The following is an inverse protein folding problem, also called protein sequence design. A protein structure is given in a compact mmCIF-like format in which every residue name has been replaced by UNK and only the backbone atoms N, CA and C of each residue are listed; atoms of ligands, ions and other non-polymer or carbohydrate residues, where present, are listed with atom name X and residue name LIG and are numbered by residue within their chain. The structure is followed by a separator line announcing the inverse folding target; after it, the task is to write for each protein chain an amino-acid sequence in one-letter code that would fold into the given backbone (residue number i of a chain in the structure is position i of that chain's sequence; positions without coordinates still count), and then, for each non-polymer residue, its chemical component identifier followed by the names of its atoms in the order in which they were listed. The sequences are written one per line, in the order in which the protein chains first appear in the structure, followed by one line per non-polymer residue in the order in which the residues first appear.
data_IF_377192544773
#
_entry.id   IF_377192544773
#
_cell.length_a   1.000
_cell.length_b   1.000
_cell.length_c   1.000
_cell.angle_alpha   90.00
_cell.angle_beta   90.00
_cell.angle_gamma   90.00
#
_symmetry.space_group_name_H-M   'P 1'
#
loop_
_entity.id
_entity.type
_entity.pdbx_description
1 polymer ?
#
# COMPACT_ATOMS: atom_id res chain seq x y z
N UNK A 1 -49.72 24.28 -82.38
CA UNK A 1 -48.37 24.19 -82.51
C UNK A 1 -48.12 24.34 -80.85
N UNK A 2 -48.02 22.85 -80.37
CA UNK A 2 -48.18 22.64 -79.09
C UNK A 2 -47.02 23.43 -78.27
N UNK A 3 -47.01 23.89 -76.97
CA UNK A 3 -46.27 23.95 -75.82
C UNK A 3 -46.97 23.85 -74.55
N UNK A 4 -47.04 23.14 -73.77
CA UNK A 4 -47.21 23.41 -72.35
C UNK A 4 -46.09 23.45 -71.88
N UNK A 5 -46.13 24.32 -71.03
CA UNK A 5 -45.31 24.81 -69.65
C UNK A 5 -45.68 25.25 -68.37
N UNK A 6 -46.25 23.72 -67.86
CA UNK A 6 -46.08 23.16 -66.54
C UNK A 6 -45.34 23.93 -65.47
N UNK A 7 -45.88 25.50 -65.03
CA UNK A 7 -44.97 26.19 -63.77
C UNK A 7 -45.44 24.79 -62.55
N UNK A 8 -44.31 23.73 -62.54
CA UNK A 8 -44.36 23.03 -61.39
C UNK A 8 -43.73 24.03 -60.36
N UNK A 9 -44.99 24.59 -59.09
CA UNK A 9 -44.36 25.21 -57.69
C UNK A 9 -43.37 24.36 -57.07
N UNK A 10 -41.97 24.57 -57.28
CA UNK A 10 -40.80 24.16 -56.41
C UNK A 10 -41.07 24.29 -54.98
N UNK A 11 -41.94 23.82 -54.28
CA UNK A 11 -42.05 23.95 -52.41
C UNK A 11 -40.25 23.32 -52.45
N UNK A 12 -39.65 24.16 -51.93
CA UNK A 12 -38.25 24.10 -51.02
C UNK A 12 -38.63 23.65 -49.79
N UNK A 13 -38.99 22.11 -49.34
CA UNK A 13 -38.91 21.93 -47.89
C UNK A 13 -37.42 22.23 -47.61
N UNK A 14 -37.26 23.31 -46.85
CA UNK A 14 -36.19 23.80 -46.38
C UNK A 14 -36.17 22.19 -45.13
N UNK A 15 -35.60 21.29 -45.98
CA UNK A 15 -34.44 20.24 -44.43
C UNK A 15 -33.92 20.59 -43.81
N UNK A 16 -33.90 21.45 -42.55
CA UNK A 16 -33.21 21.48 -41.41
C UNK A 16 -32.50 20.34 -40.88
N UNK A 17 -31.71 20.10 -41.59
CA UNK A 17 -30.64 19.39 -40.85
C UNK A 17 -29.83 19.73 -39.77
N UNK A 18 -30.51 19.82 -38.40
CA UNK A 18 -29.75 19.78 -37.17
C UNK A 18 -28.80 18.82 -36.97
N UNK A 19 -27.58 19.58 -37.89
CA UNK A 19 -26.30 19.09 -37.26
C UNK A 19 -26.25 18.88 -35.92
N UNK A 20 -26.94 17.33 -35.44
CA UNK A 20 -26.24 16.77 -34.19
C UNK A 20 -24.73 16.82 -34.02
N UNK A 21 -24.75 17.50 -33.06
CA UNK A 21 -23.24 17.90 -32.97
C UNK A 21 -22.98 16.99 -32.98
N UNK A 22 -21.68 15.89 -33.34
CA UNK A 22 -20.99 14.75 -32.94
C UNK A 22 -20.51 15.12 -31.59
N UNK A 23 -20.68 14.61 -30.09
CA UNK A 23 -19.86 14.76 -29.11
C UNK A 23 -18.14 15.51 -29.71
N UNK A 24 -18.09 16.73 -29.40
CA UNK A 24 -16.87 17.05 -29.31
C UNK A 24 -15.63 16.17 -28.48
N UNK A 25 -14.94 15.46 -29.64
CA UNK A 25 -14.17 14.63 -28.83
C UNK A 25 -13.22 15.50 -27.84
N UNK A 26 -13.42 15.22 -26.33
CA UNK A 26 -13.07 15.70 -25.05
C UNK A 26 -11.43 16.06 -25.13
N UNK A 27 -10.60 17.39 -25.16
CA UNK A 27 -9.47 17.56 -25.36
C UNK A 27 -8.80 16.78 -24.52
N UNK A 28 -7.58 16.32 -24.74
CA UNK A 28 -6.70 16.33 -24.53
C UNK A 28 -6.31 16.56 -23.44
N UNK A 29 -6.27 15.92 -22.44
CA UNK A 29 -5.66 16.55 -20.81
C UNK A 29 -4.29 16.16 -20.70
N UNK A 30 -2.81 17.07 -20.68
CA UNK A 30 -2.01 16.47 -20.85
C UNK A 30 -1.33 15.74 -19.20
N UNK A 31 -2.08 15.43 -18.60
CA UNK A 31 -1.90 14.94 -17.54
C UNK A 31 -1.75 13.35 -17.49
N UNK A 32 -2.69 13.19 -18.00
CA UNK A 32 -3.55 11.51 -18.62
C UNK A 32 -2.63 10.84 -19.44
N UNK A 33 -1.94 11.44 -20.15
CA UNK A 33 -0.92 11.00 -21.11
C UNK A 33 0.59 11.17 -20.52
N UNK A 34 0.95 12.16 -19.72
CA UNK A 34 2.14 11.57 -18.98
C UNK A 34 2.85 10.43 -18.07
N UNK A 35 1.01 10.45 -17.60
CA UNK A 35 0.64 9.42 -16.51
C UNK A 35 1.27 7.37 -17.33
N UNK A 36 0.36 7.89 -18.43
CA UNK A 36 0.47 6.44 -18.70
C UNK A 36 1.63 6.08 -19.64
N UNK A 37 2.78 7.10 -20.40
CA UNK A 37 3.87 6.94 -20.89
C UNK A 37 4.74 6.39 -19.86
N UNK A 38 4.33 7.75 -18.79
CA UNK A 38 5.49 6.80 -17.53
C UNK A 38 5.53 5.65 -16.92
N UNK A 39 3.75 4.98 -16.66
CA UNK A 39 3.57 4.02 -16.34
C UNK A 39 3.75 2.73 -17.24
N UNK A 40 4.05 2.85 -18.96
CA UNK A 40 4.31 1.91 -19.83
C UNK A 40 6.10 1.52 -19.89
N UNK A 41 6.61 2.68 -19.65
CA UNK A 41 7.43 2.54 -19.02
C UNK A 41 8.40 1.66 -17.85
N UNK A 42 7.85 1.45 -16.81
CA UNK A 42 7.81 1.24 -15.63
C UNK A 42 7.14 -0.09 -15.35
N UNK A 43 6.12 -0.05 -16.18
CA UNK A 43 5.35 -1.92 -16.32
C UNK A 43 6.32 -2.77 -17.24
N UNK A 44 7.00 -3.81 -16.35
CA UNK A 44 7.48 -4.86 -17.70
C UNK A 44 6.46 -5.79 -17.93
N UNK A 45 6.32 -5.97 -19.25
CA UNK A 45 5.17 -7.00 -19.75
C UNK A 45 6.20 -8.47 -20.06
N UNK A 46 6.42 -9.05 -19.44
CA UNK A 46 7.40 -9.89 -19.90
C UNK A 46 6.87 -11.33 -21.00
N UNK A 47 5.56 -11.09 -21.02
CA UNK A 47 4.58 -11.99 -21.51
C UNK A 47 3.71 -11.01 -22.99
N UNK A 48 4.36 -9.96 -22.97
CA UNK A 48 3.50 -9.27 -24.14
C UNK A 48 2.09 -9.33 -24.00
N UNK A 49 1.49 -9.10 -23.19
CA UNK A 49 0.30 -9.15 -22.65
C UNK A 49 -0.53 -7.62 -23.28
N UNK A 50 0.31 -6.47 -23.15
CA UNK A 50 0.31 -5.26 -22.91
C UNK A 50 0.42 -4.89 -24.23
N UNK A 51 -0.46 -5.27 -26.17
CA UNK A 51 0.28 -5.23 -27.25
C UNK A 51 -0.04 -3.79 -27.41
N UNK A 52 -1.19 -3.14 -27.03
CA UNK A 52 -0.89 -1.74 -27.33
C UNK A 52 -0.53 -0.15 -26.41
N UNK A 53 0.35 -1.14 -25.53
CA UNK A 53 0.63 -0.42 -24.66
C UNK A 53 2.75 -0.23 -24.66
N UNK A 54 2.80 0.07 -26.59
CA UNK A 54 3.79 0.21 -27.39
C UNK A 54 4.35 1.64 -27.92
N UNK A 55 3.87 2.10 -27.65
CA UNK A 55 3.65 4.03 -27.79
C UNK A 55 5.00 4.73 -27.03
N UNK A 56 5.54 5.69 -27.21
CA UNK A 56 6.58 6.49 -26.64
C UNK A 56 5.89 7.71 -26.39
N UNK A 57 4.61 8.13 -26.66
CA UNK A 57 3.84 9.03 -26.48
C UNK A 57 2.20 8.32 -26.64
N UNK A 58 1.19 8.62 -25.85
CA UNK A 58 -0.37 8.16 -26.07
C UNK A 58 -0.88 9.39 -26.10
N UNK A 59 -1.48 9.99 -27.54
CA UNK A 59 -1.87 10.96 -27.78
C UNK A 59 -3.79 10.57 -27.39
N UNK A 60 -4.39 11.52 -26.19
CA UNK A 60 -5.49 10.85 -25.79
C UNK A 60 -5.84 9.24 -26.14
N UNK A 61 -5.84 8.45 -24.86
CA UNK A 61 -6.16 7.04 -25.56
C UNK A 61 -7.59 7.22 -25.39
N UNK A 62 -8.49 8.00 -25.21
CA UNK A 62 -9.91 7.90 -24.26
C UNK A 62 -10.80 8.37 -26.15
N UNK A 63 -11.53 7.47 -26.76
CA UNK A 63 -12.74 7.86 -27.61
C UNK A 63 -14.24 7.48 -26.63
N UNK A 64 -14.85 8.61 -26.32
CA UNK A 64 -15.72 8.56 -25.44
C UNK A 64 -15.99 7.90 -24.32
N UNK A 65 -16.37 6.44 -23.63
CA UNK A 65 -16.47 5.80 -22.90
C UNK A 65 -15.50 4.36 -23.10
N UNK A 66 -14.32 4.65 -24.38
CA UNK A 66 -13.63 3.42 -24.75
C UNK A 66 -11.89 4.05 -24.46
N UNK A 67 -11.49 2.58 -24.84
CA UNK A 67 -9.78 2.99 -24.41
C UNK A 67 -8.82 2.41 -25.74
N UNK A 68 -8.10 2.26 -26.45
CA UNK A 68 -7.37 1.38 -27.37
C UNK A 68 -6.70 0.90 -26.17
N UNK A 69 -6.07 1.15 -24.57
CA UNK A 69 -5.31 0.88 -24.10
C UNK A 69 -6.32 -0.19 -23.57
N UNK A 70 -5.22 -1.63 -23.50
CA UNK A 70 -5.82 -2.51 -22.73
C UNK A 70 -5.85 -2.45 -21.40
N UNK A 71 -7.00 -2.47 -20.79
CA UNK A 71 -7.20 -2.42 -19.12
C UNK A 71 -7.60 -0.90 -18.89
N UNK A 72 -7.33 -0.12 -19.65
CA UNK A 72 -8.42 1.09 -19.60
C UNK A 72 -9.64 1.43 -19.63
N UNK A 73 -10.57 2.29 -19.18
CA UNK A 73 -11.67 2.57 -19.25
C UNK A 73 -11.63 4.22 -19.14
N UNK A 74 -12.54 4.41 -19.98
CA UNK A 74 -12.70 6.14 -20.36
C UNK A 74 -13.84 6.55 -19.68
N UNK A 75 -13.99 7.57 -19.04
CA UNK A 75 -15.31 8.70 -18.61
C UNK A 75 -15.46 9.90 -19.39
N UNK A 76 -16.04 10.43 -19.84
CA UNK A 76 -15.76 11.86 -20.55
C UNK A 76 -14.19 12.04 -21.19
N UNK A 77 -13.64 11.13 -21.86
CA UNK A 77 -12.79 11.46 -22.81
C UNK A 77 -11.32 11.35 -21.18
N UNK A 78 -11.59 10.99 -20.48
CA UNK A 78 -10.51 10.91 -19.63
C UNK A 78 -10.62 9.66 -18.67
N UNK A 79 -9.44 8.62 -18.66
CA UNK A 79 -9.22 7.46 -17.98
C UNK A 79 -9.55 7.65 -16.57
N UNK A 80 -10.90 6.62 -16.13
CA UNK A 80 -11.32 6.84 -14.67
C UNK A 80 -10.67 5.48 -14.14
N UNK A 81 -10.73 4.20 -14.94
CA UNK A 81 -10.37 3.01 -14.59
C UNK A 81 -9.16 2.57 -15.29
N UNK A 82 -8.32 1.65 -14.34
CA UNK A 82 -7.32 1.01 -15.01
C UNK A 82 -7.06 -0.37 -14.31
N UNK A 83 -7.39 -1.64 -14.90
CA UNK A 83 -7.40 -2.26 -14.64
C UNK A 83 -6.53 -3.48 -15.51
N UNK A 84 -5.98 -3.92 -14.82
CA UNK A 84 -4.73 -4.80 -15.51
C UNK A 84 -4.31 -6.22 -14.61
N UNK A 85 -5.40 -7.02 -14.20
CA UNK A 85 -4.65 -8.20 -13.40
C UNK A 85 -4.37 -9.41 -14.17
N UNK A 86 -3.54 -10.30 -13.27
CA UNK A 86 -2.81 -10.90 -14.03
C UNK A 86 -2.71 -11.67 -15.31
N UNK A 87 -1.50 -10.23 -15.75
CA UNK A 87 -1.14 -10.41 -16.39
C UNK A 87 0.65 -11.05 -16.67
N UNK A 88 1.14 -11.13 -15.22
CA UNK A 88 2.88 -11.53 -15.10
C UNK A 88 3.50 -10.03 -14.82
N UNK A 89 2.69 -8.84 -15.17
CA UNK A 89 3.55 -7.79 -14.98
C UNK A 89 4.69 -7.42 -13.94
N UNK A 90 6.29 -7.40 -14.42
CA UNK A 90 6.55 -6.98 -13.54
C UNK A 90 7.21 -5.62 -13.14
N UNK A 91 8.49 -5.16 -12.66
CA UNK A 91 8.84 -3.53 -12.64
C UNK A 91 8.39 -3.22 -11.20
N UNK A 92 7.73 -1.80 -11.07
CA UNK A 92 7.04 -1.10 -9.65
C UNK A 92 5.64 -0.12 -10.38
N UNK A 93 4.87 0.34 -9.52
CA UNK A 93 4.42 1.41 -9.37
C UNK A 93 5.16 2.88 -10.08
N UNK A 94 4.68 2.82 -10.72
CA UNK A 94 5.94 4.28 -10.86
C UNK A 94 4.67 5.51 -9.89
N UNK A 95 5.30 6.32 -9.15
CA UNK A 95 4.62 7.66 -9.04
C UNK A 95 3.98 8.93 -9.98
N UNK A 96 4.43 8.46 -11.12
CA UNK A 96 3.40 9.48 -12.14
C UNK A 96 2.34 8.89 -12.34
N UNK A 97 2.00 7.70 -11.31
CA UNK A 97 0.53 7.65 -11.85
C UNK A 97 -0.36 8.31 -10.99
N UNK A 98 0.25 9.51 -10.39
CA UNK A 98 -0.54 10.48 -9.48
C UNK A 98 -0.84 11.07 -10.44
N UNK A 99 -0.32 11.45 -11.46
CA UNK A 99 -0.88 12.29 -12.67
C UNK A 99 -1.92 12.25 -13.31
N UNK A 100 -2.73 10.55 -13.65
CA UNK A 100 -4.02 10.44 -13.78
C UNK A 100 -4.97 10.72 -12.79
N UNK A 101 -5.67 12.22 -12.98
CA UNK A 101 -6.15 12.15 -11.59
C UNK A 101 -7.52 12.28 -11.87
N UNK A 102 -8.45 11.96 -12.28
CA UNK A 102 -9.68 11.34 -13.07
C UNK A 102 -9.64 9.81 -12.46
N UNK A 103 -8.85 9.31 -12.01
CA UNK A 103 -8.48 7.58 -11.70
C UNK A 103 -9.38 7.20 -10.64
N UNK A 104 -10.55 6.59 -10.65
CA UNK A 104 -10.93 6.31 -9.57
C UNK A 104 -11.02 4.88 -9.01
N UNK A 105 -10.42 4.13 -10.38
CA UNK A 105 -10.27 2.77 -9.77
C UNK A 105 -8.91 1.99 -10.17
N UNK A 106 -8.07 1.61 -9.56
CA UNK A 106 -7.08 1.16 -10.01
C UNK A 106 -6.79 -0.47 -9.69
N UNK A 107 -6.87 -1.07 -10.19
CA UNK A 107 -6.44 -2.73 -10.09
C UNK A 107 -5.25 -3.34 -10.96
N UNK A 108 -4.29 -3.46 -9.79
CA UNK A 108 -2.82 -4.29 -10.64
C UNK A 108 -2.94 -5.60 -10.10
N UNK A 109 -3.70 -6.33 -8.94
CA UNK A 109 -3.70 -7.42 -8.66
C UNK A 109 -3.43 -8.57 -9.29
N UNK A 110 -2.45 -9.78 -8.76
CA UNK A 110 -2.12 -10.99 -9.19
C UNK A 110 -0.55 -10.60 -10.28
N UNK A 111 0.11 -9.84 -10.31
CA UNK A 111 1.22 -9.45 -10.92
C UNK A 111 2.63 -10.07 -10.18
N UNK A 112 3.87 -9.65 -11.13
CA UNK A 112 5.16 -9.92 -10.18
C UNK A 112 6.00 -8.37 -9.77
N UNK A 113 4.90 -7.19 -9.32
CA UNK A 113 5.27 -6.16 -9.17
C UNK A 113 5.84 -5.64 -7.75
N UNK A 114 7.02 -5.26 -7.91
CA UNK A 114 8.25 -4.67 -6.89
C UNK A 114 8.20 -3.74 -6.02
N UNK A 115 9.01 -3.23 -5.33
CA UNK A 115 9.25 -1.61 -4.76
C UNK A 115 7.71 -1.57 -3.93
N UNK A 116 7.75 -0.30 -3.35
CA UNK A 116 6.95 0.73 -2.46
C UNK A 116 5.58 1.12 -2.92
N UNK A 117 4.44 1.07 -2.70
CA UNK A 117 3.63 2.03 -3.02
C UNK A 117 3.78 3.70 -2.90
N UNK A 118 3.42 4.32 -3.56
CA UNK A 118 4.41 5.39 -3.86
C UNK A 118 3.27 6.06 -3.29
N UNK A 119 4.21 7.73 -2.31
CA UNK A 119 3.12 8.12 -1.91
C UNK A 119 2.76 9.02 -2.31
N UNK A 120 2.84 9.64 -3.32
CA UNK A 120 2.45 10.74 -4.20
C UNK A 120 0.71 9.97 -4.96
N UNK A 121 0.11 8.78 -4.39
CA UNK A 121 -0.69 8.38 -4.94
C UNK A 121 -2.25 8.80 -4.18
N UNK A 122 -1.79 9.78 -3.24
CA UNK A 122 -2.50 10.91 -2.45
C UNK A 122 -3.60 12.14 -3.49
N UNK A 123 -2.34 12.31 -4.57
CA UNK A 123 -2.89 13.20 -5.92
C UNK A 123 -4.20 12.85 -6.30
N UNK A 124 -4.22 11.59 -6.40
CA UNK A 124 -5.58 10.67 -6.99
C UNK A 124 -6.92 10.93 -6.13
N UNK A 125 -7.05 11.99 -5.91
CA UNK A 125 -8.30 12.56 -4.92
C UNK A 125 -9.59 11.96 -5.18
N UNK A 126 -9.66 11.34 -6.56
CA UNK A 126 -10.90 10.70 -6.89
C UNK A 126 -10.95 8.76 -6.67
N UNK A 127 -10.08 8.37 -6.10
CA UNK A 127 -9.56 7.10 -6.00
C UNK A 127 -10.63 6.79 -5.08
N UNK A 128 -11.46 5.70 -5.59
CA UNK A 128 -12.24 4.54 -4.95
C UNK A 128 -12.10 3.38 -4.33
N UNK A 129 -11.53 3.23 -5.29
CA UNK A 129 -10.84 1.31 -5.06
C UNK A 129 -9.29 1.36 -6.05
N UNK A 130 -8.37 0.49 -4.73
CA UNK A 130 -6.90 0.33 -4.94
C UNK A 130 -7.19 -1.29 -4.78
N UNK A 131 -6.39 -2.14 -5.81
CA UNK A 131 -6.46 -3.36 -5.74
C UNK A 131 -4.67 -3.46 -6.30
N UNK A 132 -4.38 -4.16 -5.40
CA UNK A 132 -2.97 -4.52 -5.89
C UNK A 132 -2.06 -5.87 -4.71
N UNK A 133 -2.72 -6.71 -4.63
CA UNK A 133 -3.53 -8.17 -3.77
C UNK A 133 -2.39 -8.97 -4.89
N UNK A 134 -1.87 -9.62 -4.10
CA UNK A 134 -1.09 -10.74 -4.61
C UNK A 134 0.32 -10.21 -5.73
N UNK A 135 0.85 -9.52 -5.14
CA UNK A 135 2.28 -8.92 -5.95
C UNK A 135 3.48 -9.18 -5.37
N UNK A 136 4.47 -8.78 -5.19
CA UNK A 136 5.79 -8.04 -4.38
C UNK A 136 6.30 -7.14 -3.72
N UNK A 137 5.20 -6.33 -3.66
CA UNK A 137 5.39 -4.90 -3.27
C UNK A 137 5.74 -5.13 -1.36
N UNK A 138 7.11 -3.77 -1.03
CA UNK A 138 7.61 -4.04 0.10
C UNK A 138 7.38 -2.98 0.35
N UNK A 139 7.68 -2.27 1.76
CA UNK A 139 7.73 -1.33 2.59
C UNK A 139 6.30 -0.91 3.46
N UNK A 140 6.54 0.67 3.57
CA UNK A 140 4.80 1.07 4.76
C UNK A 140 3.93 1.55 3.26
N UNK A 141 2.80 1.28 4.36
CA UNK A 141 1.77 1.58 3.47
C UNK A 141 1.43 2.86 3.65
N UNK A 142 1.49 3.63 3.03
CA UNK A 142 1.73 5.02 3.21
C UNK A 142 0.44 6.12 3.68
N UNK A 143 0.30 6.29 5.05
CA UNK A 143 -0.33 7.43 5.35
C UNK A 143 -1.18 8.13 4.31
N UNK A 144 -0.57 9.02 3.05
CA UNK A 144 -1.42 9.50 2.58
C UNK A 144 -2.06 8.86 1.90
N UNK A 145 -2.13 7.51 1.56
CA UNK A 145 -3.31 7.06 0.45
C UNK A 145 -4.76 7.40 1.93
N UNK A 146 -4.64 7.66 3.00
CA UNK A 146 -5.94 7.88 3.53
C UNK A 146 -6.67 9.21 2.94
N UNK A 147 -5.62 10.52 2.50
CA UNK A 147 -5.95 11.28 1.78
C UNK A 147 -7.10 11.48 0.63
N UNK A 148 -6.86 10.05 0.15
CA UNK A 148 -8.12 9.64 -1.02
C UNK A 148 -9.54 9.75 -0.42
N UNK A 149 -10.18 10.39 -0.41
CA UNK A 149 -11.33 10.43 0.69
C UNK A 149 -12.89 10.00 0.25
N UNK A 150 -12.54 9.53 -1.26
CA UNK A 150 -13.17 8.54 -2.00
C UNK A 150 -13.24 6.99 -1.87
N UNK A 151 -11.76 6.97 -1.33
CA UNK A 151 -11.32 4.87 -0.65
C UNK A 151 -12.57 4.48 -0.31
N UNK A 152 -13.01 3.47 -0.82
CA UNK A 152 -13.97 2.43 -0.76
C UNK A 152 -13.28 1.18 -0.43
N UNK A 153 -12.42 0.49 -1.26
CA UNK A 153 -11.90 -0.47 -1.27
C UNK A 153 -10.16 -0.64 -1.76
N UNK A 154 -9.90 -1.09 -0.23
CA UNK A 154 -8.11 -1.38 -0.50
C UNK A 154 -7.90 -2.28 -0.23
N UNK A 155 -7.18 -3.34 -0.77
CA UNK A 155 -7.01 -4.77 -1.38
C UNK A 155 -5.85 -4.52 -1.61
N UNK A 156 -4.95 -4.98 -0.20
CA UNK A 156 -3.40 -5.09 -0.39
C UNK A 156 -2.88 -6.36 0.35
N UNK A 157 -3.25 -7.33 0.48
CA UNK A 157 -3.49 -8.81 0.84
C UNK A 157 -2.29 -9.09 -0.17
N UNK A 158 -1.39 -10.37 0.27
CA UNK A 158 -0.60 -11.38 -0.29
C UNK A 158 0.73 -10.20 -1.06
N UNK A 159 1.31 -9.46 -0.13
CA UNK A 159 2.55 -8.71 -0.22
C UNK A 159 3.25 -8.96 0.81
N UNK A 160 4.56 -8.02 0.62
CA UNK A 160 5.88 -8.05 1.11
C UNK A 160 5.61 -6.99 2.16
N UNK A 161 4.83 -5.67 2.38
CA UNK A 161 4.19 -4.81 3.11
C UNK A 161 4.78 -4.98 5.00
N UNK A 162 5.30 -3.91 5.22
CA UNK A 162 6.16 -3.48 6.36
C UNK A 162 5.41 -2.86 7.02
N UNK A 163 6.01 -2.43 8.52
CA UNK A 163 5.34 -1.79 9.50
C UNK A 163 4.05 -1.91 9.90
N UNK A 164 3.44 -0.16 10.48
CA UNK A 164 2.47 -0.30 11.35
C UNK A 164 1.12 0.09 10.25
N UNK A 165 0.14 -0.48 10.39
CA UNK A 165 -1.32 -0.06 9.67
C UNK A 165 -1.53 1.24 10.36
N UNK A 166 -1.43 2.48 8.95
CA UNK A 166 -1.76 4.28 9.10
C UNK A 166 -3.22 4.16 10.27
N UNK A 167 -2.51 4.72 10.85
CA UNK A 167 -4.36 4.75 11.94
C UNK A 167 -5.11 5.97 10.88
N UNK A 168 -4.94 6.45 10.02
CA UNK A 168 -5.53 7.72 8.75
C UNK A 168 -6.70 6.64 8.23
N UNK A 169 -6.39 5.87 7.81
CA UNK A 169 -7.54 5.05 7.09
C UNK A 169 -9.01 4.76 8.21
N UNK A 170 -8.43 4.98 9.18
CA UNK A 170 -10.28 4.85 10.63
C UNK A 170 -10.89 6.35 9.72
N UNK A 171 -10.20 7.61 8.94
CA UNK A 171 -11.03 8.28 8.68
C UNK A 171 -11.66 8.23 7.71
N UNK A 172 -11.23 7.09 6.57
CA UNK A 172 -12.08 7.17 5.28
C UNK A 172 -13.71 6.84 5.69
N UNK A 173 -14.33 7.70 5.55
CA UNK A 173 -15.82 7.54 6.05
C UNK A 173 -16.53 6.27 4.93
N UNK A 174 -16.04 6.26 3.51
CA UNK A 174 -16.18 5.08 2.39
C UNK A 174 -15.90 4.30 2.35
N UNK A 175 -15.28 3.87 3.58
CA UNK A 175 -14.32 2.60 3.38
C UNK A 175 -14.95 1.34 3.95
N UNK A 176 -15.47 0.96 2.66
CA UNK A 176 -16.27 -0.58 3.27
C UNK A 176 -15.56 -1.96 2.90
N UNK A 177 -14.35 -1.93 2.33
CA UNK A 177 -13.67 -3.14 2.20
C UNK A 177 -12.47 -2.85 2.17
N UNK A 178 -11.34 -4.09 3.32
CA UNK A 178 -10.26 -3.38 3.86
C UNK A 178 -9.80 -4.74 3.60
N UNK A 179 -8.39 -5.44 3.13
CA UNK A 179 -7.73 -6.39 3.07
C UNK A 179 -6.45 -6.29 3.14
N UNK A 180 -5.28 -6.76 4.09
CA UNK A 180 -3.89 -6.40 4.49
C UNK A 180 -3.05 -7.72 4.66
N UNK A 181 -4.20 -8.78 4.73
CA UNK A 181 -4.05 -10.17 5.16
C UNK A 181 -2.69 -10.85 4.19
N UNK A 182 -1.67 -11.55 5.08
CA UNK A 182 -0.19 -12.31 4.38
C UNK A 182 0.49 -11.32 3.98
N UNK A 183 0.72 -10.13 4.97
CA UNK A 183 1.97 -9.67 4.76
C UNK A 183 3.18 -9.26 5.80
N UNK A 184 3.97 -8.74 6.18
CA UNK A 184 4.85 -8.22 7.01
C UNK A 184 4.18 -7.34 8.02
N UNK A 185 3.76 -6.66 8.07
CA UNK A 185 2.82 -5.61 8.83
C UNK A 185 2.99 -5.99 10.67
N UNK A 186 3.31 -4.92 11.57
CA UNK A 186 3.42 -5.25 12.89
C UNK A 186 2.56 -3.74 13.68
N UNK A 187 2.62 -3.99 15.08
CA UNK A 187 2.20 -3.20 15.59
C UNK A 187 0.39 -3.50 16.13
N UNK A 188 -0.02 -2.44 16.41
CA UNK A 188 -1.54 -2.69 17.32
C UNK A 188 -2.12 -2.70 15.85
N UNK A 189 -3.40 -2.72 15.91
CA UNK A 189 -4.38 -2.45 14.58
C UNK A 189 -5.32 -1.43 15.12
N UNK A 190 -5.22 0.03 14.34
CA UNK A 190 -5.72 1.19 14.80
C UNK A 190 -6.95 1.16 15.51
N UNK A 191 -7.49 1.33 16.44
CA UNK A 191 -8.47 1.33 17.07
C UNK A 191 -10.32 1.62 16.28
N UNK A 192 -9.92 2.64 15.09
CA UNK A 192 -10.73 3.50 14.22
C UNK A 192 -10.50 2.70 13.24
N UNK A 193 -9.95 1.94 13.00
CA UNK A 193 -10.26 0.34 11.74
C UNK A 193 -11.14 -0.72 12.67
N UNK A 194 -10.43 -0.60 13.84
CA UNK A 194 -10.64 -2.11 14.44
C UNK A 194 -12.20 -2.41 14.97
N UNK A 195 -12.75 -1.09 15.15
CA UNK A 195 -14.39 -0.89 15.36
C UNK A 195 -15.14 -1.03 14.08
N UNK A 196 -14.64 -0.99 12.55
CA UNK A 196 -15.74 -0.99 11.51
C UNK A 196 -15.16 -3.00 11.39
N UNK A 197 -13.72 -3.63 11.89
CA UNK A 197 -13.88 -4.81 11.82
C UNK A 197 -15.28 -5.79 12.62
N UNK A 198 -16.34 -6.64 12.10
CA UNK A 198 -17.44 -7.11 12.75
C UNK A 198 -18.63 -6.10 12.17
N UNK A 199 -18.33 -4.97 12.10
CA UNK A 199 -19.84 -4.19 11.42
C UNK A 199 -20.13 -4.20 9.76
N UNK A 200 -18.72 -4.54 8.71
CA UNK A 200 -18.45 -4.32 7.31
C UNK A 200 -18.15 -6.29 7.51
N UNK A 201 -18.74 -7.17 6.74
CA UNK A 201 -18.43 -8.03 6.38
C UNK A 201 -17.12 -8.05 5.46
N UNK A 202 -16.94 -7.80 4.94
CA UNK A 202 -15.69 -7.13 4.35
C UNK A 202 -14.16 -6.71 4.91
N UNK A 203 -14.58 -6.63 5.94
CA UNK A 203 -13.24 -5.89 7.01
C UNK A 203 -13.34 -7.06 8.63
N UNK A 204 -12.61 -7.70 8.32
CA UNK A 204 -13.21 -8.98 9.44
C UNK A 204 -11.62 -9.47 10.17
N UNK A 205 -11.44 -10.68 11.05
CA UNK A 205 -10.12 -11.30 11.52
C UNK A 205 -9.37 -11.65 10.01
N UNK A 206 -10.12 -12.25 9.23
CA UNK A 206 -9.38 -12.92 7.62
C UNK A 206 -8.36 -12.01 7.62
N UNK A 207 -8.83 -10.53 7.22
CA UNK A 207 -8.29 -9.00 6.84
C UNK A 207 -7.01 -9.04 7.08
N UNK A 208 -6.85 -9.37 8.51
CA UNK A 208 -5.36 -9.07 8.77
C UNK A 208 -4.46 -10.03 9.26
N UNK A 209 -4.84 -11.12 8.77
CA UNK A 209 -4.28 -12.13 9.20
C UNK A 209 -3.11 -12.94 8.56
N UNK A 210 -2.43 -13.87 8.76
CA UNK A 210 -0.99 -14.06 8.05
C UNK A 210 0.21 -12.67 8.76
N UNK A 211 0.13 -11.47 9.06
CA UNK A 211 0.71 -10.77 9.52
C UNK A 211 1.13 -10.62 11.48
N UNK A 212 2.74 -11.65 11.18
CA UNK A 212 2.96 -12.04 12.60
C UNK A 212 3.12 -11.28 13.64
N UNK A 213 3.30 -9.77 13.13
CA UNK A 213 3.51 -8.85 14.30
C UNK A 213 2.05 -7.44 14.28
N UNK A 214 1.28 -8.29 13.96
CA UNK A 214 0.10 -7.48 14.02
C UNK A 214 -1.10 -8.44 15.51
N UNK A 215 -1.41 -7.13 16.17
CA UNK A 215 -2.37 -7.74 17.11
C UNK A 215 -3.47 -6.52 17.54
N UNK A 216 -4.34 -7.16 18.44
CA UNK A 216 -5.34 -6.16 18.79
C UNK A 216 -6.77 -6.39 17.73
N UNK A 217 -7.72 -5.81 18.14
CA UNK A 217 -9.12 -6.64 17.69
C UNK A 217 -9.63 -5.80 16.46
N UNK A 218 -9.65 -7.16 15.29
CA UNK A 218 -10.06 -8.25 15.65
C UNK A 218 -8.74 -9.38 15.59
N UNK A 219 -7.78 -9.68 15.67
CA UNK A 219 -6.74 -10.48 16.47
C UNK A 219 -6.64 -10.37 17.55
N UNK A 220 -6.12 -11.86 18.61
CA UNK A 220 -5.23 -11.64 19.45
C UNK A 220 -4.87 -10.13 20.16
N UNK A 221 -4.92 -9.76 20.93
CA UNK A 221 -4.25 -8.52 22.23
C UNK A 221 -2.84 -9.21 22.20
N UNK A 222 -1.52 -8.73 21.90
CA UNK A 222 -0.38 -8.81 22.43
C UNK A 222 0.16 -9.84 23.47
N UNK A 223 0.58 -11.01 22.91
CA UNK A 223 1.27 -11.56 24.52
C UNK A 223 2.45 -11.18 25.21
N UNK A 224 2.30 -10.39 26.10
CA UNK A 224 3.40 -9.78 26.53
C UNK A 224 4.18 -11.10 27.27
N UNK A 225 5.26 -11.93 26.95
CA UNK A 225 5.76 -12.74 27.34
C UNK A 225 6.62 -12.05 28.10
N UNK A 226 5.90 -11.64 29.34
CA UNK A 226 6.73 -11.42 30.81
C UNK A 226 7.81 -12.49 30.80
N UNK A 227 9.04 -12.51 31.84
CA UNK A 227 9.96 -13.76 32.53
C UNK A 227 9.05 -14.33 32.97
N UNK A 228 8.86 -16.12 33.20
CA UNK A 228 8.07 -16.43 33.72
C UNK A 228 8.96 -16.27 35.11
N UNK A 229 7.91 -16.54 35.88
CA UNK A 229 8.53 -16.46 37.56
C UNK A 229 9.60 -17.33 38.01
N UNK A 230 9.66 -18.59 37.59
CA UNK A 230 10.90 -19.59 37.62
C UNK A 230 12.37 -18.60 36.95
N UNK A 231 11.90 -18.32 35.86
CA UNK A 231 12.92 -17.38 35.51
C UNK A 231 13.75 -15.84 36.30
N UNK A 232 12.55 -15.13 36.87
CA UNK A 232 12.64 -14.34 37.74
C UNK A 232 13.23 -14.45 39.40
N UNK A 233 13.17 -15.80 39.63
CA UNK A 233 13.22 -16.84 41.01
C UNK A 233 14.93 -17.21 40.77
N UNK A 234 15.05 -17.51 39.15
CA UNK A 234 16.60 -18.01 39.32
C UNK A 234 17.45 -16.96 38.90
N UNK A 235 17.36 -15.63 38.46
CA UNK A 235 17.91 -14.74 38.37
C UNK A 235 17.99 -14.34 40.04
N UNK A 236 17.02 -13.86 40.60
CA UNK A 236 17.25 -13.84 42.48
C UNK A 236 18.60 -14.42 42.90
N UNK A 237 18.00 -16.05 42.98
CA UNK A 237 19.03 -16.80 43.30
C UNK A 237 20.33 -16.93 42.97
N UNK A 238 20.58 -17.14 41.69
CA UNK A 238 22.39 -17.23 40.97
C UNK A 238 22.40 -15.60 41.41
N UNK A 239 22.15 -14.26 41.38
CA UNK A 239 22.30 -13.22 41.88
C UNK A 239 23.10 -13.48 43.18
N UNK A 240 22.29 -13.70 44.06
CA UNK A 240 22.39 -13.83 45.80
C UNK A 240 23.96 -14.91 45.46
N UNK A 241 23.89 -16.04 45.28
CA UNK A 241 24.84 -17.05 45.31
C UNK A 241 25.91 -16.39 45.16
N UNK A 242 26.11 -15.92 43.71
CA UNK A 242 27.31 -15.21 42.90
C UNK A 242 27.80 -14.00 43.64
N UNK A 243 26.63 -12.91 44.67
CA UNK A 243 27.65 -12.20 45.44
C UNK A 243 28.30 -12.96 46.33
N UNK A 244 27.38 -13.60 47.12
CA UNK A 244 28.43 -14.58 48.27
C UNK A 244 29.56 -14.89 48.27
N UNK A 245 29.49 -15.49 46.83
CA UNK A 245 31.10 -16.00 46.39
C UNK A 245 32.26 -15.02 46.08
N UNK A 246 31.20 -14.00 45.58
CA UNK A 246 32.75 -12.51 45.49
C UNK A 246 32.92 -12.10 46.91
N UNK A 247 31.66 -11.82 47.38
CA UNK A 247 32.13 -11.25 48.85
C UNK A 247 33.21 -12.17 49.70
N UNK A 248 32.82 -13.58 49.70
CA UNK A 248 34.00 -14.91 50.38
C UNK A 248 34.97 -14.43 49.93
N UNK A 249 35.20 -14.62 48.46
CA UNK A 249 36.85 -14.67 47.82
C UNK A 249 37.21 -13.53 47.87
N UNK A 250 37.09 -11.84 47.85
CA UNK A 250 37.34 -10.58 48.69
C UNK A 250 38.04 -11.32 49.94
N UNK A 251 37.50 -11.47 50.80
CA UNK A 251 37.85 -11.60 52.11
C UNK A 251 38.63 -12.71 52.65
N UNK A 252 38.84 -13.47 51.51
CA UNK A 252 40.06 -14.83 51.90
C UNK A 252 41.36 -13.58 51.51
N UNK A 253 41.06 -12.96 50.03
CA UNK A 253 42.56 -12.11 49.48
C UNK A 253 42.56 -11.27 50.57
N UNK A 254 41.84 -10.22 51.21
CA UNK A 254 42.22 -9.75 52.02
C UNK A 254 43.11 -10.00 53.87
N UNK A 255 42.35 -11.21 53.81
CA UNK A 255 43.24 -12.25 54.77
C UNK A 255 44.46 -13.02 54.49
N UNK A 256 44.82 -13.43 53.52
CA UNK A 256 45.73 -13.43 52.84
C UNK A 256 46.72 -12.11 53.03
N UNK A 257 46.24 -11.03 52.41
CA UNK A 257 47.31 -9.67 51.85
C UNK A 257 47.93 -9.33 53.94
N UNK A 258 46.58 -9.82 54.68
CA UNK A 258 46.96 -9.38 55.81
C UNK A 258 47.67 -10.20 56.88
N UNK A 259 47.47 -11.06 56.45
CA UNK A 259 48.82 -12.14 57.26
C UNK A 259 50.73 -11.80 56.23
N UNK A 260 50.38 -11.82 55.35
CA UNK A 260 51.75 -11.10 54.83
C UNK A 260 52.30 -10.06 54.91
N UNK A 261 51.37 -8.71 55.47
CA UNK A 261 51.82 -7.51 56.00
C UNK A 261 52.20 -8.11 57.57
N UNK A 262 52.21 -9.07 58.29
CA UNK A 262 52.37 -9.54 59.54
C UNK A 262 53.61 -9.88 59.47
N UNK A 263 53.83 -10.90 58.85
CA UNK A 263 54.97 -11.91 58.37
C UNK A 263 56.02 -10.72 58.20
N UNK A 264 56.18 -9.24 57.12
CA UNK A 264 56.83 -8.38 56.88
C UNK A 264 57.12 -7.60 57.92
N UNK A 265 56.61 -7.29 58.78
CA UNK A 265 56.95 -6.61 59.80
C UNK A 265 57.27 -7.28 61.00
N UNK A 266 56.97 -8.13 61.48
CA UNK A 266 57.35 -9.10 62.07
C UNK A 266 59.42 -9.56 61.85
N UNK A 267 59.64 -9.81 60.65
CA UNK A 267 60.60 -10.20 59.75
C UNK A 267 62.00 -8.75 59.89
N UNK A 268 61.21 -7.41 60.59
CA UNK A 268 62.39 -5.94 60.45
C UNK A 268 62.43 -5.69 61.56
N UNK A 269 62.11 -6.37 62.68
CA UNK A 269 62.72 -6.00 63.86
C UNK A 269 64.33 -6.80 64.76
N UNK A 270 64.58 -7.33 63.59
CA UNK A 270 65.93 -8.10 63.88
C UNK A 270 67.61 -7.20 63.27
N UNK A 271 67.30 -6.85 62.94
CA UNK A 271 68.84 -5.93 62.81
C UNK A 271 69.11 -4.88 63.22
#
# INVERSE_FOLDING_TARGET
MVCVVIRRRVLVMAVLLTCAALPRPAAPHPNDEQCLTHLSRTLQDPMKNLQNWTGETFANPCQDFTSYLQGATCDNGRIYKLSLPNLSLKGSISPYLSNCTNLQALDLSSNSLTGSIPPEIHSLVNLAVINLSSNSLSGPIPQKLALCAYLNIVDLHDNYLSGAIPPEFGFLARLSAFDVANNRLSGEIPASLAYRSGKLHRINASSYEGNKGLYGYPLPSRKRNGLSVLTIVGIGLGSGLLSLLVSFSAVCMWLRASESRTASDDGKVDD
#
